data_IF_889207631062
#
_entry.id   IF_889207631062
#
_cell.length_a   1.000
_cell.length_b   1.000
_cell.length_c   1.000
_cell.angle_alpha   90.00
_cell.angle_beta   90.00
_cell.angle_gamma   90.00
#
_symmetry.space_group_name_H-M   'P 1'
#
loop_
_entity.id
_entity.type
_entity.pdbx_description
1 polymer ?
#
# COMPACT_ATOMS: atom_id res chain seq x y z
N UNK A 1 3.44 32.92 -5.70
CA UNK A 1 4.37 32.06 -4.72
C UNK A 1 3.27 31.25 -3.81
N UNK A 2 2.61 31.76 -3.18
CA UNK A 2 1.89 30.80 -2.06
C UNK A 2 0.83 29.55 -2.67
N UNK A 3 0.01 29.95 -4.17
CA UNK A 3 -0.38 28.89 -5.09
C UNK A 3 0.51 27.50 -4.90
N UNK A 4 1.53 28.16 -5.69
CA UNK A 4 2.93 27.09 -5.89
C UNK A 4 3.01 26.11 -4.69
N UNK A 5 3.39 26.62 -3.63
CA UNK A 5 3.44 25.59 -2.26
C UNK A 5 2.34 25.05 -2.07
N UNK A 6 1.24 26.12 -2.19
CA UNK A 6 -0.13 25.12 -1.86
C UNK A 6 -0.36 23.53 -2.52
N UNK A 7 -0.14 23.54 -4.26
CA UNK A 7 0.18 22.60 -5.27
C UNK A 7 0.84 21.37 -4.75
N UNK A 8 2.53 21.91 -4.58
CA UNK A 8 3.34 20.77 -4.13
C UNK A 8 2.42 19.79 -3.14
N UNK A 9 2.03 21.02 -1.79
CA UNK A 9 1.29 19.71 -0.74
C UNK A 9 -0.09 19.14 -0.88
N UNK A 10 -0.62 19.77 -1.63
CA UNK A 10 -2.11 19.05 -2.22
C UNK A 10 -1.94 17.98 -3.42
N UNK A 11 -0.94 17.68 -3.66
CA UNK A 11 -0.54 16.76 -5.22
C UNK A 11 -0.05 15.60 -3.79
N UNK A 12 1.33 16.23 -2.91
CA UNK A 12 1.94 15.08 -1.72
C UNK A 12 0.39 14.88 -1.35
N UNK A 13 -0.73 15.29 -0.70
CA UNK A 13 -1.93 14.38 -0.22
C UNK A 13 -2.50 13.86 -1.22
N UNK A 14 -2.98 14.37 -1.97
CA UNK A 14 -3.40 13.31 -3.29
C UNK A 14 -2.81 12.47 -3.36
N UNK A 15 -1.27 12.58 -3.88
CA UNK A 15 -0.56 10.91 -3.75
C UNK A 15 -0.82 9.99 -2.74
N UNK A 16 -1.16 10.59 -1.33
CA UNK A 16 -0.88 9.64 0.07
C UNK A 16 -2.49 8.79 -0.07
N UNK A 17 -3.18 9.81 -0.31
CA UNK A 17 -4.55 9.29 -0.68
C UNK A 17 -4.71 8.15 -1.51
N UNK A 18 -4.65 8.62 -2.53
CA UNK A 18 -4.33 7.63 -3.84
C UNK A 18 -3.72 6.09 -3.51
N UNK A 19 -2.52 6.26 -2.61
CA UNK A 19 -2.05 5.26 -2.05
C UNK A 19 -2.73 4.19 -1.15
N UNK A 20 -3.34 5.28 -0.13
CA UNK A 20 -4.11 4.66 0.91
C UNK A 20 -5.26 3.92 0.15
N UNK A 21 -6.09 4.00 -0.70
CA UNK A 21 -7.11 3.61 -1.61
C UNK A 21 -6.46 2.34 -2.51
N UNK A 22 -5.44 2.33 -3.13
CA UNK A 22 -5.07 1.07 -3.48
C UNK A 22 -4.56 0.21 -2.32
N UNK A 23 -3.91 0.77 -1.17
CA UNK A 23 -3.77 -0.44 -0.22
C UNK A 23 -5.09 -0.91 0.68
N UNK A 24 -6.23 -0.47 0.38
CA UNK A 24 -7.29 -0.67 0.86
C UNK A 24 -8.07 -1.95 0.01
N UNK A 25 -8.29 -1.11 -1.31
CA UNK A 25 -8.77 -2.06 -2.85
C UNK A 25 -8.08 -3.18 -2.82
N UNK A 26 -6.93 -3.18 -3.37
CA UNK A 26 -5.77 -3.97 -4.10
C UNK A 26 -5.70 -5.05 -2.57
N UNK A 27 -5.45 -4.33 -1.39
CA UNK A 27 -5.05 -5.18 -0.26
C UNK A 27 -5.75 -6.14 -0.10
N UNK A 28 -7.30 -5.76 -0.24
CA UNK A 28 -8.66 -6.52 -0.05
C UNK A 28 -7.85 -7.66 -0.61
N UNK A 29 -7.93 -7.84 -1.91
CA UNK A 29 -7.52 -8.51 -2.83
C UNK A 29 -6.90 -9.90 -2.91
N UNK A 30 -5.47 -8.95 -2.37
CA UNK A 30 -4.06 -9.24 -2.56
C UNK A 30 -4.30 -10.24 -0.93
N UNK A 31 -4.98 -10.12 -0.14
CA UNK A 31 -5.09 -10.61 1.51
C UNK A 31 -6.18 -11.82 1.49
N UNK A 32 -6.69 -11.86 0.17
CA UNK A 32 -7.53 -13.11 0.22
C UNK A 32 -6.86 -14.00 -0.63
N UNK A 33 -5.98 -13.73 -1.82
CA UNK A 33 -4.59 -14.36 -2.42
C UNK A 33 -3.86 -14.80 -1.27
N UNK A 34 -3.17 -13.92 -0.06
CA UNK A 34 -2.29 -14.64 0.78
C UNK A 34 -2.97 -15.70 1.35
N UNK A 35 -4.43 -15.25 2.25
CA UNK A 35 -5.39 -16.51 2.87
C UNK A 35 -5.68 -17.57 2.13
N UNK A 36 -5.54 -17.68 0.84
CA UNK A 36 -6.35 -18.59 0.23
C UNK A 36 -6.35 -20.16 0.36
N UNK A 37 -4.76 -20.51 0.91
CA UNK A 37 -4.34 -21.94 1.33
C UNK A 37 -4.69 -21.80 2.74
N UNK A 38 -5.05 -20.67 3.84
CA UNK A 38 -4.87 -21.06 5.04
C UNK A 38 -6.53 -21.05 5.00
N UNK A 39 -7.73 -20.45 4.32
CA UNK A 39 -8.95 -20.93 4.52
C UNK A 39 -9.62 -21.61 3.80
N UNK A 40 -9.45 -22.00 2.50
CA UNK A 40 -9.59 -23.02 1.38
C UNK A 40 -9.15 -24.20 1.64
N UNK A 41 -9.57 -25.47 1.68
CA UNK A 41 -9.40 -26.83 2.50
C UNK A 41 -9.57 -27.21 0.87
N UNK A 42 -10.89 -26.95 -0.12
CA UNK A 42 -11.13 -28.52 -1.13
C UNK A 42 -11.07 -27.39 -2.36
N UNK A 43 -11.18 -27.88 -3.24
CA UNK A 43 -11.18 -27.11 -4.86
C UNK A 43 -12.02 -26.14 -4.74
N UNK A 44 -13.62 -26.51 -4.80
CA UNK A 44 -14.54 -25.74 -4.35
C UNK A 44 -14.63 -24.59 -4.28
N UNK A 45 -13.99 -24.92 -2.55
CA UNK A 45 -13.69 -23.63 -1.65
C UNK A 45 -12.52 -22.92 -2.18
N UNK A 46 -11.38 -22.73 -2.98
CA UNK A 46 -10.82 -22.23 -3.43
C UNK A 46 -11.29 -21.55 -4.29
N UNK A 47 -12.05 -22.72 -5.23
CA UNK A 47 -12.62 -21.51 -6.38
C UNK A 47 -13.62 -19.94 -5.17
N UNK A 48 -14.55 -20.86 -4.78
CA UNK A 48 -15.37 -19.82 -3.98
C UNK A 48 -14.76 -18.51 -3.69
N UNK A 49 -13.50 -19.00 -3.40
CA UNK A 49 -12.50 -17.34 -2.63
C UNK A 49 -11.97 -16.83 -4.05
N UNK A 50 -12.07 -17.01 -5.09
CA UNK A 50 -11.38 -16.86 -6.22
C UNK A 50 -12.65 -16.40 -6.65
N UNK A 51 -13.61 -16.52 -7.14
CA UNK A 51 -15.13 -16.33 -6.82
C UNK A 51 -15.33 -14.74 -6.39
N UNK A 52 -14.95 -14.65 -5.25
CA UNK A 52 -15.46 -13.29 -4.29
C UNK A 52 -14.58 -12.24 -4.72
N UNK A 53 -13.44 -12.53 -5.38
CA UNK A 53 -12.54 -11.23 -5.86
C UNK A 53 -12.73 -11.15 -7.27
N UNK A 54 -13.10 -12.15 -7.76
CA UNK A 54 -12.77 -12.29 -9.61
C UNK A 54 -13.90 -10.83 -10.19
N UNK A 55 -14.66 -10.44 -9.71
CA UNK A 55 -15.77 -9.00 -10.25
C UNK A 55 -14.44 -7.67 -10.31
N UNK A 56 -13.33 -7.86 -9.11
CA UNK A 56 -13.41 -6.52 -8.62
C UNK A 56 -11.69 -6.58 -8.88
N UNK A 57 -10.86 -7.54 -9.11
CA UNK A 57 -9.49 -7.46 -8.89
C UNK A 57 -8.64 -7.03 -10.28
N UNK A 58 -8.95 -6.63 -10.61
CA UNK A 58 -8.32 -6.25 -11.84
C UNK A 58 -8.67 -4.19 -12.04
N UNK A 59 -10.17 -4.31 -11.60
CA UNK A 59 -10.31 -2.79 -11.53
C UNK A 59 -9.86 -1.91 -9.93
N UNK A 60 -9.55 -2.76 -9.46
CA UNK A 60 -8.60 -2.72 -8.13
C UNK A 60 -7.29 -2.20 -8.43
N UNK A 61 -6.51 -2.77 -9.25
CA UNK A 61 -5.31 -2.76 -9.72
C UNK A 61 -5.25 -0.96 -10.44
N UNK A 62 -6.21 -0.39 -10.76
CA UNK A 62 -6.21 0.41 -11.53
C UNK A 62 -5.62 1.68 -10.34
N UNK A 63 -6.13 1.53 -9.36
CA UNK A 63 -5.71 2.72 -8.29
C UNK A 63 -3.72 2.20 -7.90
N UNK A 64 -3.10 1.39 -8.39
CA UNK A 64 -2.42 1.45 -7.77
C UNK A 64 -1.21 1.99 -9.74
N UNK A 65 -1.88 1.79 -10.79
CA UNK A 65 -1.26 2.39 -11.91
C UNK A 65 -1.62 3.81 -11.77
N UNK A 66 -2.45 4.28 -11.42
CA UNK A 66 -3.34 5.72 -10.96
C UNK A 66 -2.06 6.16 -9.83
N UNK A 67 -1.92 5.80 -8.74
CA UNK A 67 -0.13 6.34 -7.75
C UNK A 67 0.96 5.92 -8.53
N UNK A 68 1.08 4.97 -9.06
CA UNK A 68 2.60 5.37 -10.32
C UNK A 68 2.35 6.67 -11.43
N UNK A 69 0.97 6.52 -11.94
CA UNK A 69 0.88 7.69 -12.90
C UNK A 69 1.21 9.32 -12.34
N UNK A 70 0.38 9.07 -11.33
CA UNK A 70 0.04 10.86 -10.28
C UNK A 70 1.38 10.77 -9.77
N UNK A 71 2.47 9.86 -9.49
CA UNK A 71 3.94 10.13 -8.64
C UNK A 71 4.91 10.67 -9.78
N UNK A 72 4.92 9.96 -11.17
CA UNK A 72 5.59 10.07 -12.07
C UNK A 72 5.18 11.91 -12.94
N UNK A 73 4.24 12.38 -12.42
CA UNK A 73 3.60 13.29 -12.98
C UNK A 73 3.51 14.44 -12.53
N UNK A 74 3.38 14.62 -11.31
CA UNK A 74 3.81 15.34 -9.84
C UNK A 74 4.86 14.98 -9.63
N UNK A 75 5.80 14.18 -9.25
CA UNK A 75 7.18 13.94 -8.89
C UNK A 75 8.25 13.49 -9.52
N UNK A 76 8.39 13.89 -10.90
CA UNK A 76 9.26 13.41 -11.92
C UNK A 76 10.73 12.92 -11.01
N UNK A 77 10.98 13.57 -10.47
CA UNK A 77 12.46 12.86 -10.12
C UNK A 77 11.93 12.15 -8.88
N UNK A 78 11.21 12.11 -8.24
CA UNK A 78 11.03 11.05 -7.17
C UNK A 78 10.38 9.66 -7.71
N UNK A 79 9.51 9.57 -9.09
CA UNK A 79 9.44 8.31 -9.75
C UNK A 79 10.82 7.75 -10.01
N UNK A 80 11.60 8.67 -10.98
CA UNK A 80 12.57 8.15 -11.76
C UNK A 80 13.42 7.47 -10.43
N UNK A 81 14.12 8.36 -9.55
CA UNK A 81 14.73 7.74 -8.55
C UNK A 81 14.69 6.50 -7.66
N UNK A 82 12.90 6.96 -7.39
CA UNK A 82 12.50 5.79 -6.49
C UNK A 82 12.76 4.41 -7.19
N UNK A 83 11.97 4.18 -8.53
CA UNK A 83 12.23 2.88 -9.46
C UNK A 83 13.62 2.45 -9.43
N UNK A 84 14.67 3.74 -9.59
CA UNK A 84 16.22 3.22 -9.83
C UNK A 84 16.79 2.77 -8.82
N UNK A 85 16.45 3.05 -7.83
CA UNK A 85 16.79 2.60 -6.46
C UNK A 85 16.09 1.36 -5.55
N UNK A 86 14.71 1.30 -5.92
CA UNK A 86 14.27 -0.03 -5.52
C UNK A 86 14.14 -1.16 -7.03
N UNK A 87 14.63 -0.91 -8.28
CA UNK A 87 15.00 -1.97 -9.03
C UNK A 87 14.47 -2.85 -8.75
N UNK A 88 15.44 -3.79 -8.21
CA UNK A 88 15.37 -4.68 -7.74
C UNK A 88 13.40 -5.23 -7.02
N UNK A 89 13.36 -4.80 -6.19
CA UNK A 89 12.00 -4.45 -5.14
C UNK A 89 11.23 -4.29 -6.32
N UNK A 90 10.95 -3.41 -7.10
CA UNK A 90 9.91 -2.91 -8.27
C UNK A 90 9.72 -4.22 -9.24
N UNK A 91 10.88 -5.15 -9.88
CA UNK A 91 10.61 -6.16 -10.22
C UNK A 91 10.07 -7.69 -9.77
N UNK A 92 10.68 -7.35 -8.81
CA UNK A 92 10.02 -8.75 -7.90
C UNK A 92 8.69 -8.69 -7.77
N UNK A 93 8.12 -7.02 -7.38
CA UNK A 93 6.93 -6.85 -7.20
C UNK A 93 5.95 -6.82 -8.66
N UNK A 94 6.44 -6.51 -9.90
CA UNK A 94 5.87 -6.70 -11.42
C UNK A 94 5.92 -8.20 -11.47
N UNK A 95 6.54 -9.30 -11.52
CA UNK A 95 6.83 -10.79 -11.47
C UNK A 95 5.73 -11.30 -10.40
N UNK A 96 5.47 -10.77 -9.28
CA UNK A 96 4.13 -11.57 -8.53
C UNK A 96 3.22 -10.66 -8.67
N UNK A 97 2.43 -9.75 -9.41
CA UNK A 97 1.69 -9.44 -9.88
C UNK A 97 1.07 -10.02 -10.64
N UNK A 98 2.20 -10.86 -12.28
CA UNK A 98 2.24 -10.93 -13.29
C UNK A 98 1.83 -12.35 -13.24
N UNK A 99 1.75 -13.05 -11.78
CA UNK A 99 1.29 -14.47 -11.44
C UNK A 99 -0.10 -14.23 -11.43
N UNK A 100 -0.89 -13.62 -11.20
CA UNK A 100 -2.01 -13.65 -10.75
C UNK A 100 -2.85 -13.68 -11.74
N UNK A 101 -3.31 -12.90 -12.81
CA UNK A 101 -3.65 -12.90 -14.01
C UNK A 101 -3.45 -14.12 -14.86
N UNK A 102 -2.26 -14.95 -14.86
CA UNK A 102 -2.50 -16.70 -15.88
C UNK A 102 -3.41 -17.28 -14.89
N UNK A 103 -3.10 -17.14 -13.39
CA UNK A 103 -3.49 -18.33 -11.99
C UNK A 103 -4.87 -18.04 -12.02
N UNK A 104 -5.64 -17.05 -12.64
CA UNK A 104 -7.38 -16.67 -12.62
C UNK A 104 -7.55 -17.32 -13.63
N UNK A 105 -7.13 -17.56 -15.16
CA UNK A 105 -7.66 -18.01 -16.37
C UNK A 105 -7.39 -19.31 -16.65
N UNK A 106 -6.18 -19.76 -15.81
CA UNK A 106 -5.43 -20.86 -16.27
C UNK A 106 -5.72 -22.37 -15.22
N UNK A 107 -6.30 -21.44 -13.82
CA UNK A 107 -6.44 -22.75 -12.74
C UNK A 107 -7.68 -23.64 -13.11
N UNK A 108 -8.41 -23.50 -13.36
CA UNK A 108 -9.48 -24.56 -13.90
C UNK A 108 -9.46 -24.87 -15.02
N UNK A 109 -8.64 -25.04 -16.43
CA UNK A 109 -8.53 -25.19 -17.61
C UNK A 109 -8.19 -27.03 -17.38
N UNK A 110 -7.81 -27.21 -16.52
CA UNK A 110 -6.92 -28.52 -16.71
C UNK A 110 -7.86 -28.87 -15.28
N UNK A 111 -8.00 -30.47 -15.37
CA UNK A 111 -8.69 -31.31 -14.08
C UNK A 111 -7.28 -32.08 -13.28
N UNK A 112 -6.16 -31.44 -13.62
CA UNK A 112 -4.88 -32.02 -13.15
C UNK A 112 -4.73 -31.58 -11.66
N UNK A 113 -5.05 -31.94 -10.47
CA UNK A 113 -4.31 -31.80 -9.55
C UNK A 113 -2.79 -30.73 -9.14
N UNK A 114 -2.16 -31.45 -9.63
CA UNK A 114 -0.72 -30.90 -9.57
C UNK A 114 -0.80 -29.23 -10.57
N UNK A 115 -1.63 -29.69 -11.74
CA UNK A 115 -1.83 -27.92 -12.42
C UNK A 115 -2.72 -26.85 -11.23
N UNK A 116 -3.77 -27.31 -10.86
CA UNK A 116 -4.23 -26.81 -9.59
C UNK A 116 -3.78 -25.95 -8.78
N UNK A 117 -2.70 -26.85 -7.92
CA UNK A 117 -1.39 -26.60 -7.06
C UNK A 117 -0.52 -25.53 -7.33
N UNK A 118 -0.05 -25.84 -8.25
CA UNK A 118 0.44 -24.82 -9.35
C UNK A 118 0.18 -23.50 -9.03
N UNK A 119 -1.04 -22.93 -9.39
CA UNK A 119 -1.77 -21.90 -9.68
C UNK A 119 -2.01 -21.23 -8.34
N UNK A 120 -2.49 -22.35 -7.58
CA UNK A 120 -3.01 -21.95 -5.88
C UNK A 120 -1.42 -21.08 -5.51
N UNK A 121 -0.50 -22.08 -5.50
CA UNK A 121 0.86 -21.08 -5.02
C UNK A 121 1.29 -19.87 -5.62
N UNK A 122 0.74 -20.31 -7.07
CA UNK A 122 1.44 -18.65 -7.91
C UNK A 122 -0.24 -17.27 -7.17
N UNK A 123 -0.97 -17.84 -6.69
CA UNK A 123 -2.22 -17.00 -6.83
C UNK A 123 -2.00 -16.41 -4.81
N UNK A 124 -1.24 -17.40 -3.83
CA UNK A 124 -0.63 -16.79 -2.93
C UNK A 124 0.41 -16.39 -2.51
N UNK A 125 1.50 -16.60 -3.64
CA UNK A 125 2.57 -15.66 -3.81
C UNK A 125 2.03 -14.38 -4.49
N UNK A 126 1.13 -14.53 -5.66
CA UNK A 126 1.07 -13.21 -6.07
C UNK A 126 -0.21 -12.17 -5.32
N UNK A 127 -0.30 -12.53 -3.86
CA UNK A 127 -0.95 -11.89 -3.17
C UNK A 127 -0.35 -11.66 -2.12
N UNK A 128 0.39 -12.93 -1.54
CA UNK A 128 1.08 -12.46 -0.36
C UNK A 128 2.55 -11.36 -0.57
N UNK A 129 3.47 -11.56 -1.60
CA UNK A 129 4.38 -11.26 -1.90
C UNK A 129 4.41 -9.77 -2.44
N UNK A 130 3.32 -9.12 -3.19
CA UNK A 130 3.50 -7.39 -3.23
C UNK A 130 3.04 -6.59 -2.05
N UNK A 131 1.97 -7.28 -1.54
CA UNK A 131 1.93 -6.74 0.12
C UNK A 131 3.41 -6.34 1.19
N UNK A 132 4.09 -7.67 0.88
CA UNK A 132 4.95 -7.77 1.76
C UNK A 132 6.08 -6.80 1.05
N UNK A 133 6.13 -6.75 -0.28
CA UNK A 133 7.11 -5.69 -0.88
C UNK A 133 6.78 -4.31 -0.86
N UNK A 134 5.46 -3.85 -0.58
CA UNK A 134 5.00 -2.71 -0.46
C UNK A 134 5.59 -2.36 0.94
N UNK A 135 4.61 -2.44 2.39
CA UNK A 135 5.48 -2.51 3.13
C UNK A 135 7.22 -2.62 3.57
N UNK A 136 7.73 -3.23 3.15
CA UNK A 136 9.05 -3.13 2.83
C UNK A 136 9.88 -2.06 2.41
N UNK A 137 9.04 -1.70 1.15
CA UNK A 137 9.47 -0.13 0.35
C UNK A 137 9.18 0.88 1.23
N UNK A 138 7.90 0.97 2.17
CA UNK A 138 7.96 2.45 3.13
C UNK A 138 8.13 2.20 3.95
N UNK A 139 9.13 0.66 4.89
CA UNK A 139 10.07 0.25 6.00
C UNK A 139 11.53 1.72 4.94
N UNK A 140 11.72 1.00 4.15
CA UNK A 140 13.13 1.35 3.08
C UNK A 140 13.15 2.84 3.04
N UNK A 141 11.87 3.46 3.10
CA UNK A 141 11.93 5.01 3.11
C UNK A 141 12.32 5.31 4.36
N UNK A 142 11.80 5.01 5.62
CA UNK A 142 11.61 5.75 6.98
C UNK A 142 13.47 5.16 7.36
N UNK A 143 13.95 4.31 6.60
CA UNK A 143 15.42 4.00 6.84
C UNK A 143 16.52 4.97 5.95
N UNK A 144 16.38 5.34 4.75
CA UNK A 144 16.70 6.52 3.73
C UNK A 144 17.25 5.15 2.38
N UNK A 145 17.13 5.30 1.85
CA UNK A 145 18.07 5.24 0.26
C UNK A 145 19.26 5.46 -0.10
N UNK A 146 19.86 4.08 -0.60
CA UNK A 146 21.22 4.70 -0.89
C UNK A 146 21.61 5.44 -2.20
N UNK A 147 21.24 6.45 -2.56
CA UNK A 147 21.02 7.37 -3.93
C UNK A 147 22.32 8.77 -3.52
N UNK A 148 22.67 9.70 -4.83
CA UNK A 148 22.94 10.15 -4.26
C UNK A 148 23.14 11.05 -6.27
N UNK A 149 22.85 12.56 -6.82
CA UNK A 149 22.73 12.82 -7.72
C UNK A 149 24.33 13.78 -7.98
N UNK A 150 24.59 13.61 -9.53
CA UNK A 150 25.39 14.22 -9.69
C UNK A 150 24.86 15.89 -10.49
N UNK A 151 25.85 16.76 -10.67
CA UNK A 151 25.37 18.17 -10.88
C UNK A 151 24.15 18.24 -12.44
N UNK A 152 24.29 17.17 -13.11
CA UNK A 152 22.81 17.15 -13.72
C UNK A 152 21.80 16.30 -13.23
N UNK A 153 21.59 16.37 -11.97
CA UNK A 153 20.72 15.73 -11.55
C UNK A 153 20.46 14.34 -12.09
N UNK A 154 20.82 13.34 -12.35
CA UNK A 154 21.21 12.05 -12.57
C UNK A 154 21.15 11.47 -11.35
N UNK A 155 20.58 10.40 -10.89
CA UNK A 155 20.67 9.40 -9.92
C UNK A 155 21.54 8.63 -9.88
N UNK A 156 22.50 8.68 -9.05
CA UNK A 156 23.22 7.33 -8.95
C UNK A 156 22.97 6.53 -7.65
N UNK A 157 23.10 5.31 -7.78
CA UNK A 157 22.60 4.02 -7.07
C UNK A 157 23.21 2.95 -6.46
N UNK A 158 23.10 2.79 -5.74
CA UNK A 158 24.19 0.97 -5.40
C UNK A 158 22.53 0.15 -5.06
N UNK A 159 22.60 -0.92 -6.12
CA UNK A 159 22.08 -2.05 -5.83
C UNK A 159 22.09 -2.45 -4.66
N UNK A 160 21.14 -2.65 -3.60
CA UNK A 160 21.42 -3.56 -2.50
C UNK A 160 20.60 -4.45 -1.91
N UNK A 161 20.33 -5.89 -2.15
CA UNK A 161 19.62 -6.87 -1.61
C UNK A 161 19.35 -6.88 -0.49
N UNK A 162 20.76 -6.82 0.24
CA UNK A 162 20.69 -7.03 1.88
C UNK A 162 19.82 -6.04 2.45
N UNK A 163 20.07 -4.73 1.83
CA UNK A 163 19.08 -3.72 2.21
C UNK A 163 17.66 -3.83 2.68
N UNK A 164 17.35 -4.50 1.44
CA UNK A 164 15.69 -4.63 1.53
C UNK A 164 15.26 -5.48 2.63
N UNK A 165 16.72 -6.79 3.16
CA UNK A 165 15.68 -7.01 4.40
C UNK A 165 16.47 -6.82 5.96
N UNK A 166 16.36 -5.66 5.85
CA UNK A 166 16.78 -4.75 7.32
C UNK A 166 15.81 -5.18 8.10
N UNK A 167 15.66 -5.44 9.43
CA UNK A 167 14.55 -5.86 10.32
C UNK A 167 13.53 -5.21 10.46
N UNK A 168 13.58 -3.56 10.48
CA UNK A 168 12.38 -2.49 9.90
C UNK A 168 11.76 -2.65 9.13
N UNK A 169 12.20 -2.90 7.85
CA UNK A 169 11.95 -3.22 6.03
C UNK A 169 11.08 -4.35 6.59
N UNK A 170 11.29 -5.55 7.10
CA UNK A 170 10.90 -6.64 7.61
C UNK A 170 9.53 -6.74 8.27
N UNK A 171 9.64 -6.05 9.36
CA UNK A 171 8.33 -5.55 9.72
C UNK A 171 7.76 -4.34 9.36
N UNK A 172 8.07 -3.76 8.79
CA UNK A 172 6.61 -3.37 7.75
C UNK A 172 6.33 -4.01 6.60
N UNK A 173 6.76 -4.89 6.26
CA UNK A 173 6.42 -5.79 5.52
C UNK A 173 5.41 -7.04 5.49
N UNK A 174 5.40 -7.37 7.01
CA UNK A 174 5.04 -8.19 7.72
C UNK A 174 3.19 -7.35 7.95
N UNK A 175 3.88 -6.35 8.67
CA UNK A 175 2.48 -5.33 8.88
C UNK A 175 1.75 -4.97 7.77
N UNK A 176 2.13 -4.44 6.68
CA UNK A 176 1.15 -4.50 5.53
C UNK A 176 0.51 -6.08 4.82
N UNK A 177 1.33 -6.81 5.00
CA UNK A 177 0.54 -8.66 4.86
C UNK A 177 -0.48 -8.72 5.83
N UNK A 178 -0.15 -8.39 7.51
CA UNK A 178 -1.57 -8.25 8.38
C UNK A 178 -2.59 -7.38 7.97
N UNK A 179 -2.19 -6.44 7.63
CA UNK A 179 -3.33 -5.62 6.97
C UNK A 179 -4.09 -5.91 5.78
N UNK A 180 -3.13 -6.39 5.10
CA UNK A 180 -4.36 -7.05 3.63
C UNK A 180 -4.76 -8.60 3.87
N UNK A 181 -4.57 -9.33 5.08
CA UNK A 181 -5.07 -10.62 5.26
C UNK A 181 -6.04 -9.71 6.25
N UNK A 182 -6.03 -9.03 6.87
CA UNK A 182 -7.12 -8.90 7.74
C UNK A 182 -8.29 -8.01 7.10
N UNK A 183 -8.11 -7.31 6.18
CA UNK A 183 -9.11 -6.39 5.14
C UNK A 183 -9.44 -8.29 4.26
N UNK A 184 -8.99 -8.97 3.14
CA UNK A 184 -8.94 -10.29 2.87
C UNK A 184 -9.95 -11.09 3.66
N UNK A 185 -9.83 -11.30 4.86
CA UNK A 185 -10.46 -11.96 5.74
C UNK A 185 -11.86 -11.68 5.71
N UNK A 186 -11.99 -10.18 6.04
CA UNK A 186 -13.79 -9.72 6.21
C UNK A 186 -14.07 -9.62 4.62
N UNK A 187 -13.56 -9.71 3.54
CA UNK A 187 -14.61 -9.39 2.22
C UNK A 187 -14.97 -11.06 2.50
N UNK A 188 -13.90 -12.10 2.46
CA UNK A 188 -14.36 -13.48 2.35
C UNK A 188 -15.59 -13.91 3.57
N UNK A 189 -15.77 -13.03 4.65
CA UNK A 189 -16.92 -13.61 5.24
C UNK A 189 -17.85 -12.76 4.56
N UNK A 190 -18.01 -12.00 3.99
CA UNK A 190 -19.13 -11.24 3.35
C UNK A 190 -19.49 -11.75 2.28
N UNK A 191 -19.03 -12.29 0.80
CA UNK A 191 -18.66 -13.00 -0.34
C UNK A 191 -18.97 -14.81 -0.12
N UNK A 192 -18.56 -15.60 0.80
CA UNK A 192 -18.82 -16.70 0.84
C UNK A 192 -19.37 -17.27 2.27
N UNK A 193 -19.86 -18.20 2.23
CA UNK A 193 -21.02 -19.22 3.24
C UNK A 193 -20.21 -20.64 3.66
N UNK A 194 -20.20 -20.83 4.81
CA UNK A 194 -20.03 -22.36 5.24
C UNK A 194 -18.57 -22.49 6.26
N UNK A 195 -17.74 -23.45 5.90
CA UNK A 195 -16.59 -23.48 6.79
C UNK A 195 -15.68 -22.13 6.35
N UNK A 196 -15.80 -21.69 5.05
CA UNK A 196 -14.37 -20.54 4.70
C UNK A 196 -14.85 -19.52 5.67
N UNK A 197 -16.25 -19.14 5.95
CA UNK A 197 -16.32 -17.98 6.91
C UNK A 197 -15.68 -18.22 8.53
N UNK A 198 -15.92 -19.42 9.25
CA UNK A 198 -15.32 -19.64 10.32
C UNK A 198 -13.84 -19.30 10.02
N UNK A 199 -13.37 -19.62 9.31
CA UNK A 199 -12.09 -19.88 9.07
C UNK A 199 -11.33 -18.58 8.72
N UNK A 200 -11.70 -17.94 7.65
CA UNK A 200 -11.39 -16.42 7.46
C UNK A 200 -11.78 -15.55 8.95
N UNK A 201 -12.63 -15.59 9.50
CA UNK A 201 -13.00 -15.11 10.69
C UNK A 201 -11.87 -15.13 11.92
N UNK A 202 -11.44 -16.17 11.85
CA UNK A 202 -10.02 -16.73 12.82
C UNK A 202 -8.94 -16.24 12.49
N UNK A 203 -8.81 -15.98 10.91
CA UNK A 203 -7.13 -15.93 10.52
C UNK A 203 -7.43 -14.37 10.35
N UNK A 204 -8.56 -13.52 10.03
CA UNK A 204 -8.67 -12.33 10.25
C UNK A 204 -8.69 -11.12 11.59
N UNK A 205 -9.23 -11.94 12.46
CA UNK A 205 -8.81 -11.32 13.84
C UNK A 205 -7.16 -12.23 14.20
N UNK A 206 -6.80 -13.04 14.46
CA UNK A 206 -5.33 -13.45 14.31
C UNK A 206 -4.55 -12.15 13.67
N UNK A 207 -4.72 -11.77 12.06
CA UNK A 207 -3.96 -10.79 11.30
C UNK A 207 -4.28 -9.36 12.34
N UNK A 208 -6.07 -9.13 12.10
CA UNK A 208 -5.85 -8.18 13.54
C UNK A 208 -4.74 -7.41 14.68
N UNK A 209 -4.66 -8.68 15.39
CA UNK A 209 -3.85 -8.73 16.07
C UNK A 209 -2.39 -8.47 16.39
N UNK A 210 -1.75 -9.23 14.92
CA UNK A 210 -0.44 -9.21 14.75
C UNK A 210 -0.38 -8.19 13.87
N UNK A 211 -1.01 -7.49 12.95
CA UNK A 211 -0.86 -5.81 12.83
C UNK A 211 -1.13 -4.81 13.87
N UNK A 212 -2.03 -4.88 14.68
CA UNK A 212 -2.03 -3.99 15.84
C UNK A 212 -0.38 -3.78 17.09
N UNK A 213 0.18 -5.41 16.84
CA UNK A 213 1.06 -5.58 17.80
C UNK A 213 2.68 -5.00 16.67
N UNK A 214 2.93 -5.53 15.55
CA UNK A 214 3.84 -4.91 15.01
C UNK A 214 3.36 -3.38 14.35
N UNK A 215 2.81 -2.81 14.63
CA UNK A 215 2.69 -1.60 14.27
C UNK A 215 2.71 -0.53 15.27
N UNK A 216 2.26 -1.56 16.85
CA UNK A 216 2.87 -1.09 18.00
C UNK A 216 4.81 -0.55 18.21
N UNK A 217 5.16 -1.99 17.86
CA UNK A 217 6.42 -1.96 17.97
C UNK A 217 7.25 -1.27 16.53
N UNK A 218 6.52 -1.02 15.25
CA UNK A 218 7.36 -0.12 13.90
C UNK A 218 6.83 1.18 15.09
N UNK A 219 6.08 1.64 15.46
CA UNK A 219 5.74 3.40 16.21
C UNK A 219 7.17 3.20 17.47
N UNK A 220 7.25 2.40 17.78
CA UNK A 220 8.16 2.71 18.93
C UNK A 220 9.73 2.54 18.33
N UNK A 221 10.15 1.55 17.51
CA UNK A 221 11.21 1.53 16.44
C UNK A 221 11.37 3.12 15.72
N UNK A 222 10.60 3.28 15.27
CA UNK A 222 10.70 4.22 14.03
C UNK A 222 11.24 5.49 15.07
N UNK A 223 10.33 5.92 16.49
CA UNK A 223 11.14 6.92 17.31
C UNK A 223 12.85 6.82 17.39
N UNK A 224 13.30 5.78 17.47
CA UNK A 224 14.33 5.43 17.83
C UNK A 224 15.50 5.36 16.15
N UNK A 225 14.73 5.66 15.29
CA UNK A 225 15.54 5.75 13.89
C UNK A 225 16.15 6.77 13.64
N UNK A 226 17.02 7.31 13.05
CA UNK A 226 17.69 8.45 12.25
C UNK A 226 16.72 8.45 11.20
N UNK A 227 16.40 9.92 11.95
CA UNK A 227 15.52 10.41 10.81
C UNK A 227 15.89 11.75 10.28
N UNK A 228 15.76 12.44 9.22
CA UNK A 228 16.05 13.40 8.18
C UNK A 228 15.23 15.10 8.38
N UNK A 229 15.98 15.90 8.65
CA UNK A 229 15.80 16.73 9.03
C UNK A 229 16.38 18.59 8.54
N UNK A 230 15.37 19.24 7.95
CA UNK A 230 15.79 20.36 7.29
C UNK A 230 16.12 21.20 7.53
N UNK A 231 17.46 21.65 7.48
CA UNK A 231 17.91 23.23 8.47
C UNK A 231 17.54 24.42 7.64
N UNK A 232 17.35 24.37 6.82
CA UNK A 232 16.30 25.82 5.95
C UNK A 232 15.45 25.39 5.57
N UNK A 233 13.84 25.81 5.95
CA UNK A 233 13.24 26.29 5.27
C UNK A 233 13.18 26.83 3.37
N UNK A 234 13.07 25.90 2.71
CA UNK A 234 13.21 26.50 1.37
C UNK A 234 12.15 27.75 1.22
N UNK A 235 12.81 28.22 0.12
CA UNK A 235 10.94 29.42 -0.17
C UNK A 235 10.60 28.09 -0.63
N UNK A 236 9.29 27.92 -0.50
CA UNK A 236 7.97 26.66 -0.41
C UNK A 236 7.38 27.08 -2.17
N UNK A 237 7.76 28.74 -2.58
CA UNK A 237 6.80 28.77 -3.72
C UNK A 237 8.15 28.99 -5.05
N UNK A 238 9.19 28.68 -4.85
CA UNK A 238 10.29 28.66 -5.71
C UNK A 238 10.35 27.18 -6.28
N UNK A 239 10.94 27.00 -7.55
CA UNK A 239 11.86 26.02 -7.98
C UNK A 239 12.98 25.85 -7.30
N UNK A 240 13.22 24.64 -7.08
CA UNK A 240 14.24 24.05 -5.81
C UNK A 240 14.92 22.81 -6.47
N UNK A 241 15.96 22.82 -6.76
CA UNK A 241 16.99 21.46 -6.87
C UNK A 241 17.25 21.03 -5.68
N UNK A 242 17.49 19.82 -5.59
CA UNK A 242 17.81 18.46 -4.46
C UNK A 242 19.50 19.08 -3.85
N UNK A 243 20.08 19.83 -5.12
CA UNK A 243 21.68 19.97 -4.47
C UNK A 243 21.39 21.10 -3.73
N UNK A 244 20.85 21.44 -3.81
CA UNK A 244 20.56 23.43 -2.65
C UNK A 244 20.67 23.42 -1.26
N UNK A 245 19.51 22.14 -0.99
CA UNK A 245 19.74 22.14 0.48
C UNK A 245 20.74 21.84 1.51
N UNK A 246 20.14 21.57 2.34
CA UNK A 246 21.05 21.21 4.21
C UNK A 246 20.53 20.84 4.32
N UNK A 247 20.49 19.29 5.11
CA UNK A 247 19.74 18.29 5.52
C UNK A 247 21.00 17.75 6.71
N UNK A 248 20.21 17.84 7.81
CA UNK A 248 20.65 17.14 9.55
C UNK A 248 19.90 15.90 9.11
N UNK A 249 21.03 14.49 9.76
CA UNK A 249 20.56 13.59 10.30
C UNK A 249 20.52 13.25 11.63
N UNK A 250 19.38 12.98 12.63
CA UNK A 250 19.85 13.20 13.52
C UNK A 250 18.61 11.78 14.09
N UNK A 251 18.93 10.88 15.56
CA UNK A 251 18.33 9.93 16.14
C UNK A 251 16.92 10.74 16.61
N UNK A 252 15.45 9.76 15.80
CA UNK A 252 14.57 10.40 16.49
C UNK A 252 13.84 11.34 15.19
N UNK A 253 14.26 11.81 14.91
CA UNK A 253 13.75 13.49 14.33
C UNK A 253 12.78 12.91 13.44
N UNK A 254 12.52 11.56 13.19
CA UNK A 254 10.73 11.36 12.18
C UNK A 254 9.96 11.65 13.32
N UNK A 255 10.06 11.88 14.99
CA UNK A 255 8.70 12.38 15.99
C UNK A 255 8.97 13.79 15.80
N UNK A 256 9.42 15.18 14.84
CA UNK A 256 9.80 16.40 15.45
C UNK A 256 8.20 16.52 14.29
N UNK A 257 7.69 16.17 13.41
CA UNK A 257 6.50 16.24 12.53
C UNK A 257 4.89 16.60 14.08
N UNK A 258 5.35 15.77 14.62
CA UNK A 258 4.18 15.07 15.65
C UNK A 258 4.29 16.41 16.95
N UNK A 259 5.42 16.51 17.16
CA UNK A 259 6.46 17.54 18.31
C UNK A 259 5.78 19.07 18.10
N UNK A 260 5.76 19.21 16.73
CA UNK A 260 5.11 20.39 16.32
C UNK A 260 3.50 20.76 16.17
N UNK A 261 2.98 19.37 15.64
CA UNK A 261 1.59 18.99 15.33
C UNK A 261 1.27 18.27 16.07
N UNK A 262 0.50 18.30 17.43
CA UNK A 262 -0.12 17.44 18.31
C UNK A 262 -1.07 16.62 17.38
N UNK A 263 -1.87 16.62 16.99
CA UNK A 263 -3.40 16.70 15.73
C UNK A 263 -2.93 15.52 15.00
N UNK A 264 -1.49 15.60 14.46
CA UNK A 264 -1.24 14.44 13.92
C UNK A 264 -1.04 12.87 14.59
N UNK A 265 -0.86 13.13 16.02
CA UNK A 265 -1.36 11.73 17.16
C UNK A 265 -2.62 10.95 16.51
N UNK A 266 -3.20 11.69 15.55
CA UNK A 266 -4.73 11.38 15.25
C UNK A 266 -4.50 10.08 14.83
N UNK A 267 -3.59 10.24 13.81
CA UNK A 267 -2.98 9.36 12.48
C UNK A 267 -2.72 8.00 13.44
N UNK A 268 -2.12 7.68 14.19
CA UNK A 268 -1.59 6.18 14.68
C UNK A 268 -2.83 6.21 15.72
N UNK A 269 -3.69 6.86 16.33
CA UNK A 269 -4.79 6.62 17.32
C UNK A 269 -5.87 5.84 15.88
N UNK A 270 -5.88 6.41 14.94
CA UNK A 270 -7.07 5.96 14.10
C UNK A 270 -6.36 4.94 13.54
N UNK A 271 -5.07 4.43 13.38
CA UNK A 271 -4.56 3.12 13.31
C UNK A 271 -4.70 1.99 14.25
N UNK A 272 -4.76 2.64 15.42
CA UNK A 272 -5.05 1.48 16.30
C UNK A 272 -6.77 1.12 16.95
N UNK A 273 -6.89 2.39 16.59
CA UNK A 273 -8.72 2.16 17.05
C UNK A 273 -9.49 1.02 15.50
N UNK A 274 -8.76 1.68 14.48
CA UNK A 274 -9.22 0.57 13.36
C UNK A 274 -8.71 -0.70 13.24
N UNK A 275 -7.79 -0.77 13.66
CA UNK A 275 -7.49 -2.82 13.80
C UNK A 275 -8.36 -3.58 15.25
N UNK A 276 -8.36 -2.61 15.99
CA UNK A 276 -8.99 -3.34 17.33
C UNK A 276 -10.56 -3.44 16.85
N UNK A 277 -11.20 -2.12 16.45
CA UNK A 277 -12.62 -2.11 15.80
C UNK A 277 -13.00 -3.25 15.09
N UNK A 278 -11.85 -3.67 13.77
CA UNK A 278 -11.70 -4.61 13.22
C UNK A 278 -11.92 -6.29 14.03
N UNK A 279 -10.85 -5.94 14.69
CA UNK A 279 -11.20 -7.43 15.40
C UNK A 279 -12.22 -7.61 16.04
N UNK A 280 -13.16 -6.92 16.87
CA UNK A 280 -14.08 -6.30 17.84
C UNK A 280 -15.43 -7.10 16.70
N UNK A 281 -15.57 -6.46 15.23
CA UNK A 281 -16.51 -6.67 14.62
C UNK A 281 -16.81 -7.81 13.71
N UNK A 282 -14.58 -8.23 13.70
CA UNK A 282 -15.15 -9.75 13.56
C UNK A 282 -15.37 -11.06 14.21
N UNK A 283 -15.18 -10.44 15.46
CA UNK A 283 -15.95 -11.20 16.81
C UNK A 283 -16.97 -11.32 16.77
N UNK A 284 -17.68 -9.97 17.02
CA UNK A 284 -19.46 -10.40 16.65
C UNK A 284 -19.54 -10.68 15.44
N UNK A 285 -19.15 -11.25 14.46
CA UNK A 285 -19.74 -11.39 13.17
C UNK A 285 -19.92 -10.58 12.17
N UNK A 286 -19.76 -9.35 12.38
CA UNK A 286 -20.10 -8.34 11.43
C UNK A 286 -18.53 -7.62 10.55
N UNK A 287 -18.67 -9.15 9.45
CA UNK A 287 -17.82 -8.65 8.41
C UNK A 287 -17.63 -7.23 7.65
N UNK A 288 -19.11 -6.67 7.12
CA UNK A 288 -19.13 -5.35 6.42
C UNK A 288 -18.55 -4.08 7.62
N UNK A 289 -18.65 -4.17 9.05
CA UNK A 289 -18.19 -3.14 9.45
C UNK A 289 -16.74 -3.69 9.91
N UNK A 290 -16.13 -5.06 9.94
CA UNK A 290 -14.85 -5.15 10.08
C UNK A 290 -13.90 -4.16 8.79
N UNK A 291 -14.68 -4.66 7.22
CA UNK A 291 -13.74 -3.97 6.42
C UNK A 291 -13.96 -2.79 6.33
N UNK A 292 -15.17 -2.30 6.86
CA UNK A 292 -14.91 -0.65 7.15
C UNK A 292 -13.90 0.09 7.93
N UNK A 293 -13.80 -0.74 8.89
CA UNK A 293 -12.78 -0.30 10.34
C UNK A 293 -11.23 -0.59 9.35
N UNK A 294 -11.02 -1.78 8.60
CA UNK A 294 -9.96 -2.48 8.54
C UNK A 294 -9.12 -0.68 7.10
N UNK A 295 -10.64 -0.06 6.87
CA UNK A 295 -10.01 1.05 5.76
C UNK A 295 -9.21 2.20 6.69
N UNK A 296 -9.81 2.62 7.85
CA UNK A 296 -8.96 3.64 8.83
C UNK A 296 -7.53 3.19 9.21
N UNK A 297 -7.77 1.91 9.30
CA UNK A 297 -6.50 1.09 10.07
C UNK A 297 -5.52 1.50 9.02
N UNK A 298 -5.44 1.34 7.91
CA UNK A 298 -4.70 1.39 6.63
C UNK A 298 -4.32 2.96 6.54
N UNK A 299 -5.28 3.76 6.62
CA UNK A 299 -5.06 5.64 6.62
C UNK A 299 -4.47 6.06 7.30
N UNK A 300 -4.55 5.56 8.73
CA UNK A 300 -3.92 5.94 10.01
C UNK A 300 -2.01 5.16 9.93
N UNK A 301 -1.98 4.42 9.56
CA UNK A 301 -0.84 3.53 8.98
C UNK A 301 0.09 4.65 8.34
N UNK A 302 -0.68 4.30 6.76
CA UNK A 302 0.15 5.07 5.25
C UNK A 302 0.13 6.44 6.37
N UNK A 303 -0.57 7.12 6.94
CA UNK A 303 -1.03 8.52 7.38
C UNK A 303 0.22 8.70 8.43
N UNK A 304 0.70 8.24 9.45
CA UNK A 304 1.44 7.98 10.30
C UNK A 304 2.68 7.79 9.65
N UNK A 305 3.25 7.08 8.80
CA UNK A 305 4.51 7.10 7.88
C UNK A 305 4.68 8.30 7.20
N UNK A 306 3.73 8.75 6.66
CA UNK A 306 3.75 10.17 5.51
C UNK A 306 3.84 11.42 6.58
N UNK A 307 3.10 11.11 7.30
CA UNK A 307 3.35 12.20 8.56
C UNK A 307 5.32 12.39 9.10
N UNK A 308 5.01 11.15 9.26
CA UNK A 308 7.05 11.15 9.84
C UNK A 308 7.83 11.48 8.63
N UNK A 309 7.34 11.10 7.29
CA UNK A 309 8.64 11.35 6.52
C UNK A 309 8.27 13.11 6.43
N UNK A 310 7.13 13.55 6.13
CA UNK A 310 7.13 14.62 6.08
C UNK A 310 8.16 15.91 6.28
N UNK A 311 8.94 17.04 5.59
CA UNK A 311 8.44 17.01 3.99
C UNK A 311 9.22 15.94 2.97
N UNK A 312 10.09 15.13 3.44
CA UNK A 312 11.28 14.36 2.71
C UNK A 312 9.45 13.46 1.65
N UNK A 313 9.95 13.00 0.90
CA UNK A 313 9.86 12.11 -0.04
C UNK A 313 10.11 11.06 -0.20
N UNK A 314 11.44 10.91 -0.33
CA UNK A 314 12.73 9.84 -0.62
C UNK A 314 13.84 10.44 -0.29
N UNK A 315 14.42 9.91 1.52
CA UNK A 315 15.41 10.44 2.02
C UNK A 315 16.61 9.63 1.11
N UNK A 316 17.61 10.15 1.50
CA UNK A 316 19.55 9.94 0.76
C UNK A 316 19.90 9.64 2.22
N UNK A 317 20.33 8.48 2.04
CA UNK A 317 21.45 8.29 3.22
C UNK A 317 22.53 8.40 3.20
N UNK A 318 23.05 7.71 2.03
CA UNK A 318 24.41 8.25 1.16
C UNK A 318 25.22 9.92 0.99
N UNK A 319 23.39 10.39 0.65
CA UNK A 319 24.17 11.62 0.33
C UNK A 319 22.75 12.84 1.23
N UNK A 320 22.70 13.19 2.46
CA UNK A 320 21.39 13.15 3.26
C UNK A 320 21.35 14.68 2.39
N UNK A 321 21.61 15.64 1.67
CA UNK A 321 21.33 17.20 1.14
C UNK A 321 21.06 16.64 -0.25
N UNK A 322 20.78 15.22 -0.69
CA UNK A 322 20.42 14.93 -2.02
C UNK A 322 18.88 14.41 -1.84
N UNK A 323 18.37 14.63 -0.67
CA UNK A 323 17.11 13.82 -0.38
C UNK A 323 16.18 14.44 -1.13
N UNK A 324 14.98 13.74 -1.36
CA UNK A 324 14.17 14.32 -2.35
C UNK A 324 13.10 14.90 -1.19
N UNK A 325 12.52 16.08 -1.18
CA UNK A 325 11.08 16.53 -0.70
C UNK A 325 10.05 17.15 -1.67
N UNK A 326 9.36 17.33 -0.89
CA UNK A 326 7.91 18.19 -1.52
C UNK A 326 8.41 19.20 -2.06
N UNK A 327 9.52 19.85 -1.84
CA UNK A 327 10.00 21.25 -2.18
C UNK A 327 10.46 21.33 -3.38
N UNK A 328 11.56 20.34 -3.45
CA UNK A 328 12.40 20.10 -4.52
C UNK A 328 11.89 19.45 -6.13
N UNK A 329 11.52 18.16 -5.74
CA UNK A 329 10.83 17.22 -6.61
C UNK A 329 9.56 17.55 -7.44
N UNK A 330 8.82 18.32 -7.07
CA UNK A 330 7.84 18.71 -7.88
C UNK A 330 7.88 19.13 -9.10
N UNK A 331 6.89 18.63 -10.18
CA UNK A 331 6.84 19.24 -11.31
C UNK A 331 6.31 20.90 -11.51
N UNK A 332 6.83 21.25 -12.47
CA UNK A 332 6.05 22.85 -12.41
C UNK A 332 4.79 23.73 -12.26
N UNK A 333 4.64 24.66 -11.60
CA UNK A 333 3.43 25.49 -11.49
C UNK A 333 2.03 25.15 -12.27
N UNK A 334 2.45 24.92 -13.81
CA UNK A 334 1.55 24.78 -15.37
C UNK A 334 1.29 23.33 -14.87
N UNK A 335 2.00 22.44 -15.03
CA UNK A 335 1.67 21.09 -14.93
C UNK A 335 1.15 20.76 -13.44
N UNK A 336 1.00 21.08 -12.56
CA UNK A 336 0.60 20.89 -10.96
C UNK A 336 -0.65 21.31 -11.11
N UNK A 337 -0.99 22.56 -11.95
CA UNK A 337 -2.43 22.88 -11.72
C UNK A 337 -3.20 22.14 -13.18
N UNK A 338 -2.88 21.94 -14.01
CA UNK A 338 -3.25 21.29 -15.04
C UNK A 338 -4.10 19.78 -14.74
N UNK A 339 -3.06 19.48 -14.05
CA UNK A 339 -3.48 17.94 -13.13
C UNK A 339 -4.45 18.00 -12.60
N UNK A 340 -4.07 18.77 -11.53
CA UNK A 340 -4.84 19.47 -10.38
C UNK A 340 -6.69 19.83 -10.99
N UNK A 341 -7.21 20.08 -12.01
CA UNK A 341 -8.29 20.38 -12.72
C UNK A 341 -8.77 19.15 -12.79
N UNK A 342 -7.73 18.43 -13.62
CA UNK A 342 -8.28 16.90 -14.13
C UNK A 342 -8.49 15.80 -13.15
N UNK A 343 -7.97 15.90 -12.13
CA UNK A 343 -8.01 15.31 -10.50
C UNK A 343 -8.97 15.22 -10.11
N UNK A 344 -9.60 16.63 -9.73
CA UNK A 344 -11.14 17.32 -9.57
C UNK A 344 -12.31 16.79 -9.78
N UNK A 345 -12.13 16.28 -11.49
CA UNK A 345 -13.32 15.65 -12.39
C UNK A 345 -13.06 14.00 -12.34
N UNK A 346 -11.68 13.93 -12.27
CA UNK A 346 -11.71 12.21 -12.59
C UNK A 346 -11.84 11.56 -11.71
N UNK A 347 -11.39 11.65 -10.58
CA UNK A 347 -10.95 11.22 -9.05
C UNK A 347 -12.27 10.61 -8.41
N UNK A 348 -12.53 11.82 -8.49
CA UNK A 348 -14.58 11.78 -7.40
C UNK A 348 -15.02 10.60 -9.02
N UNK A 349 -14.90 10.75 -10.04
CA UNK A 349 -15.60 9.62 -11.05
C UNK A 349 -15.25 8.39 -11.03
N UNK A 350 -13.65 8.14 -10.59
CA UNK A 350 -13.21 6.64 -10.78
C UNK A 350 -13.31 6.12 -9.31
N UNK A 351 -13.58 7.06 -8.09
CA UNK A 351 -14.61 6.55 -6.96
C UNK A 351 -15.92 6.02 -6.73
N UNK A 352 -16.44 6.93 -7.73
CA UNK A 352 -18.51 6.64 -7.85
C UNK A 352 -18.42 5.52 -8.63
N UNK A 353 -17.32 5.20 -9.77
CA UNK A 353 -17.48 4.12 -10.04
C UNK A 353 -16.97 2.65 -9.69
N UNK A 354 -15.94 3.00 -8.91
CA UNK A 354 -15.34 2.07 -8.11
C UNK A 354 -16.83 1.48 -6.81
N UNK A 355 -17.25 2.33 -6.46
CA UNK A 355 -18.34 2.37 -5.03
C UNK A 355 -19.54 1.32 -5.82
N UNK A 356 -19.87 1.61 -7.45
CA UNK A 356 -21.23 1.47 -8.05
C UNK A 356 -20.77 0.25 -8.51
N UNK A 357 -19.94 -0.32 -8.94
CA UNK A 357 -18.98 -1.65 -9.35
C UNK A 357 -19.10 -2.56 -7.98
N UNK A 358 -18.40 -2.52 -6.43
CA UNK A 358 -18.52 -2.56 -5.32
C UNK A 358 -20.34 -3.01 -5.06
N UNK A 359 -21.09 -2.22 -4.94
CA UNK A 359 -22.65 -2.04 -4.87
C UNK A 359 -23.32 -2.87 -6.19
N UNK A 360 -22.94 -3.11 -7.11
CA UNK A 360 -24.04 -4.15 -8.15
C UNK A 360 -22.80 -5.13 -7.68
N UNK A 361 -22.06 -5.47 -7.98
CA UNK A 361 -21.16 -7.22 -7.33
C UNK A 361 -21.36 -7.56 -6.11
N UNK A 362 -21.66 -7.12 -5.36
CA UNK A 362 -22.05 -7.52 -3.40
C UNK A 362 -22.53 -8.67 -3.03
N UNK A 363 -23.26 -9.53 -4.40
CA UNK A 363 -24.12 -10.85 -3.74
C UNK A 363 -22.77 -11.87 -3.56
N UNK A 364 -23.40 -12.89 -2.85
CA UNK A 364 -22.54 -14.09 -2.07
C UNK A 364 -22.12 -14.71 -3.27
N UNK A 365 -21.26 -15.27 -3.20
CA UNK A 365 -20.73 -16.39 -4.44
C UNK A 365 -21.51 -17.61 -3.98
N UNK A 366 -22.13 -18.27 -5.18
CA UNK A 366 -23.12 -19.45 -5.34
C UNK A 366 -22.30 -20.18 -5.71
N UNK A 367 -22.31 -21.48 -4.56
CA UNK A 367 -21.41 -22.79 -4.76
C UNK A 367 -22.19 -23.55 -5.67
N UNK A 368 -23.23 -23.61 -5.94
CA UNK A 368 -24.38 -24.68 -6.73
C UNK A 368 -23.79 -24.05 -8.53
N UNK A 369 -23.84 -22.73 -8.47
CA UNK A 369 -22.94 -22.32 -9.93
C UNK A 369 -21.76 -22.50 -9.99
N UNK A 370 -21.38 -22.82 -8.96
CA UNK A 370 -19.64 -23.15 -9.10
C UNK A 370 -19.33 -24.88 -9.70
N UNK A 371 -20.20 -25.42 -9.03
CA UNK A 371 -20.47 -26.68 -9.55
C UNK A 371 -21.17 -27.13 -10.75
N UNK A 372 -22.08 -26.40 -11.38
CA UNK A 372 -22.84 -26.41 -12.56
C UNK A 372 -21.52 -25.78 -13.75
N UNK A 373 -20.42 -25.53 -13.44
CA UNK A 373 -19.34 -25.20 -14.21
C UNK A 373 -19.50 -24.19 -15.35
N UNK A 374 -20.84 -23.18 -14.72
CA UNK A 374 -21.36 -21.97 -15.38
C UNK A 374 -20.18 -20.60 -15.26
N UNK A 375 -19.69 -19.98 -15.93
CA UNK A 375 -18.49 -18.93 -16.20
C UNK A 375 -17.87 -18.76 -14.75
N UNK A 376 -17.32 -19.54 -13.88
CA UNK A 376 -16.92 -19.59 -12.98
C UNK A 376 -15.32 -19.52 -12.88
N UNK A 377 -14.35 -19.00 -12.43
CA UNK A 377 -12.75 -19.21 -12.33
C UNK A 377 -12.55 -20.32 -11.56
#
# INVERSE_FOLDING_TARGET
MELYAALKVGWWLTLGGVLAATAILMGSDLGVGALLRVVARSDTERRSCLNAIAPHWEGNQTWFVLGGGASFAAFPLLYATAFSALYLLMLMLLWSMLLRAPAFEYRSKLPLRAWREVWDWALVLGGALPMLLFGAAVGQLLLGLDFDFDWSLRSSHRPNLPGLLRPFALLCALLALALASLLGAALLMRRCDGAIVRRARRAGMVAALVALALFAVASVWAATLDGWMLLQHPAAGLAQTPLQQQVLVLPGAWQASFERQPLLWLLPVLASLGMLGAFAALHAWRAATAWRLGAPAWVGVLGTAGASLYPFLLPSRSAPSHSLTVWNAASSPATLMWMAGFTVVLLPLVALYTRWCYRIMRGKVDVEQIEAGDHSY
#
